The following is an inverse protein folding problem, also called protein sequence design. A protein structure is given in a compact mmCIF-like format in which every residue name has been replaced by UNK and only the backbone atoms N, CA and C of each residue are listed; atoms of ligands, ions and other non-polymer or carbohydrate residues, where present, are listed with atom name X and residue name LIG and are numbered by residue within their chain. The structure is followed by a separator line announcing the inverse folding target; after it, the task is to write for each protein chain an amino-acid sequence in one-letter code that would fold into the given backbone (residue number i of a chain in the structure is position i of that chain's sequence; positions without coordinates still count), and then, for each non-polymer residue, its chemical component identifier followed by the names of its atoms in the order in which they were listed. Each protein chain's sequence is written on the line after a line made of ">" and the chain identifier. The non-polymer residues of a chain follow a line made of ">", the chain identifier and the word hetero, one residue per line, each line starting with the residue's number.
data_IF_260037244776
#
_entry.id   IF_260037244776
#
_cell.length_a   1.000
_cell.length_b   1.000
_cell.length_c   1.000
_cell.angle_alpha   90.00
_cell.angle_beta   90.00
_cell.angle_gamma   90.00
#
_symmetry.space_group_name_H-M   'P 1'
#
loop_
_entity.id
_entity.type
_entity.pdbx_description
1 polymer ?
#
# COMPACT_ATOMS: atom_id res chain seq x y z
N UNK A 1 51.66 -32.37 64.76
CA UNK A 1 50.58 -31.89 64.06
C UNK A 1 50.85 -32.13 62.75
N UNK A 2 52.44 -32.03 62.35
CA UNK A 2 53.23 -31.60 61.26
C UNK A 2 52.88 -32.79 59.77
N UNK A 3 52.52 -33.83 60.37
CA UNK A 3 52.95 -35.41 59.54
C UNK A 3 51.42 -35.58 58.78
N UNK A 4 50.66 -35.37 59.89
CA UNK A 4 49.10 -35.70 59.31
C UNK A 4 48.99 -34.57 58.02
N UNK A 5 49.29 -33.20 58.35
CA UNK A 5 49.19 -32.52 57.30
C UNK A 5 49.60 -32.44 55.63
N UNK A 6 51.06 -33.03 56.17
CA UNK A 6 51.70 -33.55 55.28
C UNK A 6 51.34 -34.78 54.37
N UNK A 7 50.75 -35.60 54.95
CA UNK A 7 50.12 -36.83 54.36
C UNK A 7 48.97 -36.41 53.79
N UNK A 8 48.04 -35.54 54.10
CA UNK A 8 46.83 -35.36 53.53
C UNK A 8 46.74 -34.25 52.34
N UNK A 9 48.24 -33.12 52.42
CA UNK A 9 48.52 -32.29 51.96
C UNK A 9 47.79 -32.00 50.22
N UNK A 10 48.26 -32.99 49.64
CA UNK A 10 47.18 -33.62 48.05
C UNK A 10 46.10 -33.47 48.16
N UNK A 11 45.62 -34.28 49.16
CA UNK A 11 43.50 -34.10 48.94
C UNK A 11 43.14 -32.65 49.56
N UNK A 12 43.97 -32.11 50.06
CA UNK A 12 43.32 -30.96 50.85
C UNK A 12 43.70 -30.05 49.53
N UNK A 13 44.83 -29.77 48.67
CA UNK A 13 45.29 -29.20 47.68
C UNK A 13 44.21 -29.34 46.12
N UNK A 14 43.69 -30.59 46.56
CA UNK A 14 42.57 -30.82 44.98
C UNK A 14 41.32 -30.64 45.69
N UNK A 15 41.25 -31.01 46.97
CA UNK A 15 39.81 -30.24 47.14
C UNK A 15 39.71 -28.61 47.04
N UNK A 16 40.44 -28.17 47.20
CA UNK A 16 40.47 -26.84 47.80
C UNK A 16 40.69 -26.23 45.81
N UNK A 17 41.72 -26.68 45.03
CA UNK A 17 41.65 -26.53 43.66
C UNK A 17 40.22 -27.23 42.79
N UNK A 18 39.97 -27.90 43.58
CA UNK A 18 38.17 -28.39 42.91
C UNK A 18 37.17 -27.51 43.60
N UNK A 19 37.44 -26.85 44.30
CA UNK A 19 36.27 -25.88 44.88
C UNK A 19 36.25 -24.43 43.82
N UNK A 20 37.85 -23.99 43.76
CA UNK A 20 37.89 -22.84 42.88
C UNK A 20 37.79 -22.89 41.02
N UNK A 21 38.15 -24.41 40.86
CA UNK A 21 37.56 -24.64 39.53
C UNK A 21 36.12 -24.60 39.92
N UNK A 22 35.30 -25.33 40.76
CA UNK A 22 33.62 -25.06 40.76
C UNK A 22 33.15 -23.97 40.85
N UNK A 23 33.85 -22.95 42.07
CA UNK A 23 33.30 -21.32 41.45
C UNK A 23 33.55 -20.95 40.14
N UNK A 24 34.87 -20.98 39.50
CA UNK A 24 35.15 -20.12 38.13
C UNK A 24 34.12 -20.79 37.02
N UNK A 25 33.88 -22.08 37.21
CA UNK A 25 33.27 -23.16 35.94
C UNK A 25 31.27 -22.18 36.55
N UNK A 26 31.43 -22.17 37.70
CA UNK A 26 29.78 -21.73 37.96
C UNK A 26 29.42 -20.17 38.08
N UNK A 27 30.61 -19.02 38.45
CA UNK A 27 30.54 -17.56 37.35
C UNK A 27 30.29 -17.78 35.89
N UNK A 28 31.21 -18.80 35.28
CA UNK A 28 31.60 -18.83 33.73
C UNK A 28 30.25 -18.85 33.47
N UNK A 29 29.13 -20.06 33.83
CA UNK A 29 27.79 -20.44 33.54
C UNK A 29 26.93 -19.24 33.95
N UNK A 30 27.10 -18.58 34.73
CA UNK A 30 26.00 -17.63 35.50
C UNK A 30 26.31 -16.32 34.27
N UNK A 31 27.85 -16.25 33.97
CA UNK A 31 28.03 -15.12 32.94
C UNK A 31 27.12 -15.31 31.64
N UNK A 32 27.43 -16.79 31.20
CA UNK A 32 26.72 -17.62 30.16
C UNK A 32 25.57 -17.52 29.75
N UNK A 33 24.80 -18.02 30.48
CA UNK A 33 23.44 -17.80 30.58
C UNK A 33 22.86 -16.20 30.37
N UNK A 34 23.22 -15.30 31.44
CA UNK A 34 22.92 -13.84 30.88
C UNK A 34 23.15 -13.38 29.64
N UNK A 35 24.09 -13.54 29.23
CA UNK A 35 24.78 -13.43 27.76
C UNK A 35 23.92 -13.23 27.13
N UNK A 36 23.20 -15.18 26.89
CA UNK A 36 22.58 -15.66 25.87
C UNK A 36 21.24 -15.33 26.05
N UNK A 37 20.56 -15.13 27.46
CA UNK A 37 19.29 -14.68 27.65
C UNK A 37 19.51 -13.45 26.63
N UNK A 38 20.66 -12.29 27.22
CA UNK A 38 20.25 -11.03 26.37
C UNK A 38 20.43 -11.14 24.88
N UNK A 39 21.32 -11.64 24.29
CA UNK A 39 21.22 -12.19 22.97
C UNK A 39 20.04 -12.80 21.96
N UNK A 40 19.45 -13.82 22.93
CA UNK A 40 17.83 -14.41 22.77
C UNK A 40 16.61 -13.60 22.54
N UNK A 41 16.55 -12.85 23.74
CA UNK A 41 15.71 -11.36 23.98
C UNK A 41 16.25 -10.41 22.66
N UNK A 42 17.16 -9.89 22.37
CA UNK A 42 17.49 -9.20 20.93
C UNK A 42 17.24 -9.90 19.30
N UNK A 43 17.44 -10.97 19.68
CA UNK A 43 17.32 -11.87 18.44
C UNK A 43 15.57 -12.22 18.14
N UNK A 44 14.96 -12.47 19.20
CA UNK A 44 13.55 -12.27 19.10
C UNK A 44 13.12 -10.78 18.65
N UNK A 45 13.56 -10.04 19.21
CA UNK A 45 12.75 -8.56 19.29
C UNK A 45 13.23 -8.06 17.77
N UNK A 46 14.79 -8.79 17.18
CA UNK A 46 14.70 -8.23 15.97
C UNK A 46 13.90 -9.10 14.75
N UNK A 47 13.68 -10.69 15.06
CA UNK A 47 13.12 -11.46 14.00
C UNK A 47 11.21 -10.70 14.59
N UNK A 48 10.76 -10.43 15.35
CA UNK A 48 9.75 -9.59 15.35
C UNK A 48 9.56 -8.58 14.05
N UNK A 49 10.46 -8.01 14.72
CA UNK A 49 10.65 -6.22 13.75
C UNK A 49 10.51 -6.60 12.26
N UNK A 50 11.45 -7.31 12.13
CA UNK A 50 11.54 -7.67 10.61
C UNK A 50 10.00 -8.36 10.43
N UNK A 51 9.29 -9.35 10.76
CA UNK A 51 8.24 -9.78 10.33
C UNK A 51 6.94 -8.69 10.37
N UNK A 52 7.55 -7.92 11.29
CA UNK A 52 6.17 -6.63 11.46
C UNK A 52 6.37 -5.75 9.98
N UNK A 53 7.68 -5.55 9.98
CA UNK A 53 8.30 -4.93 8.58
C UNK A 53 7.45 -5.43 7.47
N UNK A 54 8.09 -6.87 7.50
CA UNK A 54 7.64 -7.78 5.84
C UNK A 54 5.47 -7.55 5.90
N UNK A 55 5.52 -8.07 7.14
CA UNK A 55 3.36 -7.78 7.02
C UNK A 55 2.58 -6.34 6.38
N UNK A 56 3.73 -5.16 7.09
CA UNK A 56 3.23 -4.14 7.18
C UNK A 56 3.44 -3.54 5.43
N UNK A 57 4.81 -4.04 4.69
CA UNK A 57 4.78 -4.14 3.67
C UNK A 57 3.82 -4.62 2.22
N UNK A 58 4.01 -6.07 2.62
CA UNK A 58 2.71 -7.01 1.49
C UNK A 58 1.43 -6.63 1.57
N UNK A 59 0.95 -5.97 3.19
CA UNK A 59 -0.38 -5.28 3.29
C UNK A 59 -0.44 -3.63 2.26
N UNK A 60 0.37 -2.77 2.55
CA UNK A 60 0.50 -2.22 1.33
C UNK A 60 0.43 -2.36 0.09
N UNK A 61 1.29 -3.18 -0.20
CA UNK A 61 1.32 -3.44 -1.75
C UNK A 61 0.21 -4.23 -2.26
N UNK A 62 -0.88 -5.04 -1.86
CA UNK A 62 -2.10 -5.93 -1.57
C UNK A 62 -3.06 -4.36 -1.63
N UNK A 63 -3.03 -3.40 -1.14
CA UNK A 63 -3.80 -2.54 -0.80
C UNK A 63 -3.62 -1.35 -2.36
N UNK A 64 -2.33 -1.56 -2.73
CA UNK A 64 -2.29 -0.32 -4.12
C UNK A 64 -2.99 -1.41 -5.43
N UNK A 65 -2.59 -2.66 -5.06
CA UNK A 65 -2.95 -3.48 -6.37
C UNK A 65 -4.61 -3.73 -6.28
N UNK A 66 -5.84 -3.69 -4.99
CA UNK A 66 -6.72 -3.03 -5.14
C UNK A 66 -6.97 -2.14 -5.22
N UNK A 67 -6.33 -0.95 -4.92
CA UNK A 67 -6.78 0.46 -5.79
C UNK A 67 -6.36 0.69 -6.75
N UNK A 68 -5.62 -0.06 -7.65
CA UNK A 68 -5.12 -0.07 -9.01
C UNK A 68 -6.02 -0.77 -9.94
N UNK A 69 -6.75 -1.79 -9.04
CA UNK A 69 -7.77 -2.77 -9.68
C UNK A 69 -9.02 -2.25 -9.68
N UNK A 70 -9.38 -1.14 -9.22
CA UNK A 70 -10.53 -0.69 -9.17
C UNK A 70 -10.83 0.74 -9.60
N UNK A 71 -9.39 1.61 -9.66
CA UNK A 71 -9.02 2.69 -10.45
C UNK A 71 -8.75 2.80 -12.01
N UNK A 72 -8.92 1.44 -12.37
CA UNK A 72 -8.78 0.92 -13.91
C UNK A 72 -10.45 0.19 -14.22
N UNK A 73 -11.14 -0.30 -13.58
CA UNK A 73 -12.33 -0.29 -13.50
C UNK A 73 -13.24 0.71 -13.84
N UNK A 74 -13.14 2.07 -12.60
CA UNK A 74 -13.81 3.09 -12.60
C UNK A 74 -13.69 4.03 -13.54
N UNK A 75 -11.81 4.51 -14.09
CA UNK A 75 -11.51 5.18 -14.86
C UNK A 75 -11.76 4.72 -16.76
N UNK A 76 -11.88 3.15 -16.67
CA UNK A 76 -12.23 2.93 -17.74
C UNK A 76 -13.67 3.42 -18.26
N UNK A 77 -14.03 2.83 -16.97
CA UNK A 77 -16.54 3.04 -17.06
C UNK A 77 -16.40 4.48 -17.47
N UNK A 78 -15.10 5.25 -16.79
CA UNK A 78 -15.51 7.21 -17.17
C UNK A 78 -15.30 7.40 -18.57
N UNK A 79 -14.16 6.76 -19.08
CA UNK A 79 -13.46 7.30 -20.28
C UNK A 79 -14.64 7.26 -21.24
N UNK A 80 -15.17 5.26 -21.03
CA UNK A 80 -16.28 5.06 -22.23
C UNK A 80 -17.08 5.78 -22.16
N UNK A 81 -17.77 6.25 -20.82
CA UNK A 81 -19.38 7.20 -20.95
C UNK A 81 -19.08 8.53 -21.26
N UNK A 82 -17.93 9.09 -21.64
CA UNK A 82 -17.52 10.64 -22.45
C UNK A 82 -17.30 10.28 -23.72
N UNK A 83 -16.65 8.72 -24.25
CA UNK A 83 -16.47 8.96 -25.33
C UNK A 83 -17.99 8.63 -26.11
N UNK A 84 -18.80 8.35 -25.17
CA UNK A 84 -20.04 7.82 -25.44
C UNK A 84 -21.05 8.92 -25.91
N UNK A 85 -21.04 10.06 -24.87
CA UNK A 85 -21.46 11.51 -25.08
C UNK A 85 -21.24 12.29 -26.18
N UNK A 86 -19.51 12.33 -26.36
CA UNK A 86 -18.93 12.45 -28.23
C UNK A 86 -19.77 12.19 -28.95
N UNK A 87 -20.06 10.56 -29.27
CA UNK A 87 -20.66 10.11 -30.24
C UNK A 87 -22.05 10.34 -30.15
N UNK A 88 -22.80 9.99 -29.00
CA UNK A 88 -24.66 11.03 -29.18
C UNK A 88 -24.23 12.51 -29.54
N UNK A 89 -23.19 13.06 -29.41
CA UNK A 89 -23.28 14.63 -29.61
C UNK A 89 -23.08 14.77 -31.39
N UNK A 90 -22.01 13.29 -31.95
CA UNK A 90 -21.96 13.13 -33.50
C UNK A 90 -22.96 12.88 -34.11
N UNK A 91 -24.30 12.18 -33.58
CA UNK A 91 -25.69 11.37 -33.86
C UNK A 91 -24.94 10.24 -34.26
N UNK A 92 -23.88 9.93 -33.96
CA UNK A 92 -23.79 8.09 -34.01
C UNK A 92 -24.68 7.80 -32.46
N UNK A 93 -24.96 6.62 -32.68
CA UNK A 93 -26.24 5.85 -31.35
C UNK A 93 -25.22 5.44 -30.06
N UNK A 94 -24.24 6.74 -29.72
CA UNK A 94 -23.85 6.07 -28.85
C UNK A 94 -23.81 5.99 -27.20
N UNK A 95 -24.62 7.28 -26.79
CA UNK A 95 -25.65 6.56 -25.56
C UNK A 95 -26.16 5.47 -25.22
N UNK A 96 -27.15 4.90 -26.16
CA UNK A 96 -28.21 3.71 -26.13
C UNK A 96 -26.78 2.52 -26.19
N UNK A 97 -26.40 2.59 -26.70
CA UNK A 97 -25.53 1.72 -26.47
C UNK A 97 -24.30 1.18 -25.74
N UNK A 98 -24.18 2.70 -24.67
CA UNK A 98 -23.40 2.99 -23.78
C UNK A 98 -24.09 1.99 -22.78
N UNK A 99 -25.35 2.47 -22.42
CA UNK A 99 -26.46 2.18 -21.23
C UNK A 99 -26.51 0.77 -21.49
N UNK A 100 -27.37 0.30 -22.48
CA UNK A 100 -27.37 -1.62 -22.80
C UNK A 100 -26.37 -2.23 -22.12
N UNK A 101 -24.44 -2.01 -22.31
CA UNK A 101 -23.76 -2.68 -21.85
C UNK A 101 -23.08 -2.20 -20.46
N UNK A 102 -24.14 -1.27 -19.70
CA UNK A 102 -23.23 -0.79 -18.53
C UNK A 102 -24.27 -1.27 -16.93
N UNK A 103 -25.60 -1.77 -17.36
CA UNK A 103 -26.77 -1.67 -16.62
C UNK A 103 -26.28 -2.53 -14.44
N UNK A 104 -25.16 -3.13 -14.91
CA UNK A 104 -24.58 -3.99 -13.33
C UNK A 104 -23.20 -2.73 -12.49
N UNK A 105 -22.90 -1.68 -13.31
CA UNK A 105 -21.68 -1.14 -12.68
C UNK A 105 -22.39 -0.20 -11.47
N UNK A 106 -21.90 -0.47 -10.14
CA UNK A 106 -22.05 0.95 -9.71
C UNK A 106 -20.90 1.42 -9.31
N UNK A 107 -20.56 2.63 -10.09
CA UNK A 107 -19.91 3.62 -10.20
C UNK A 107 -19.36 4.23 -8.97
N UNK A 108 -20.48 4.77 -8.16
CA UNK A 108 -20.83 5.09 -7.26
C UNK A 108 -19.47 5.09 -6.03
N UNK A 109 -19.81 3.47 -6.04
CA UNK A 109 -19.69 2.68 -4.80
C UNK A 109 -17.96 2.30 -5.11
N UNK A 110 -17.43 2.29 -6.11
CA UNK A 110 -16.36 2.16 -6.97
C UNK A 110 -15.51 3.40 -6.44
N UNK A 111 -16.13 4.83 -6.40
CA UNK A 111 -15.46 6.14 -6.28
C UNK A 111 -15.33 5.91 -4.86
N UNK A 112 -15.44 5.53 -3.94
CA UNK A 112 -16.38 5.47 -2.48
C UNK A 112 -14.92 4.98 -2.30
N UNK A 113 -15.22 3.52 -2.56
CA UNK A 113 -13.95 2.56 -1.85
C UNK A 113 -13.07 2.78 -2.38
N UNK A 114 -12.56 3.69 -3.23
CA UNK A 114 -10.73 4.52 -4.05
C UNK A 114 -10.77 5.05 -2.96
N UNK A 115 -11.66 6.37 -2.70
CA UNK A 115 -11.48 7.30 -1.93
C UNK A 115 -11.03 6.54 -0.51
N UNK A 116 -11.96 5.92 0.33
CA UNK A 116 -11.43 5.27 1.43
C UNK A 116 -9.95 4.52 1.52
N UNK A 117 -9.45 3.90 0.58
CA UNK A 117 -8.41 2.97 0.07
C UNK A 117 -6.97 4.20 0.29
N UNK A 118 -7.44 5.31 -0.55
CA UNK A 118 -6.24 6.66 -0.79
C UNK A 118 -6.21 6.81 0.76
N UNK A 119 -7.46 7.58 1.54
CA UNK A 119 -7.37 7.92 2.68
C UNK A 119 -6.70 7.59 3.94
N UNK A 120 -6.86 6.12 3.80
CA UNK A 120 -6.46 5.18 4.88
C UNK A 120 -4.55 4.88 4.47
N UNK A 121 -4.45 4.56 3.25
CA UNK A 121 -2.74 3.53 2.80
C UNK A 121 -2.31 4.95 1.90
N UNK A 122 -2.30 5.66 1.14
CA UNK A 122 -1.74 6.44 0.69
C UNK A 122 -2.53 7.70 -0.06
N UNK A 123 -2.72 8.89 1.45
CA UNK A 123 -3.64 9.74 1.85
C UNK A 123 -2.99 10.99 0.94
N UNK A 124 -1.61 11.13 0.32
CA UNK A 124 -1.11 11.98 -0.59
C UNK A 124 -1.44 11.93 -2.25
N UNK A 125 -2.53 10.52 -2.36
CA UNK A 125 -2.82 10.48 -3.59
C UNK A 125 -4.28 11.01 -4.21
N UNK A 126 -4.72 11.44 -2.75
CA UNK A 126 -6.49 12.22 -2.18
C UNK A 126 -6.19 13.13 -3.27
N UNK A 127 -5.84 14.01 -3.46
CA UNK A 127 -5.88 15.07 -4.56
C UNK A 127 -5.72 14.85 -5.62
N UNK A 128 -4.77 14.15 -5.87
CA UNK A 128 -4.66 13.64 -7.72
C UNK A 128 -6.02 12.77 -7.81
N UNK A 129 -6.73 12.31 -7.20
CA UNK A 129 -7.96 11.18 -7.44
C UNK A 129 -8.92 12.22 -7.34
N UNK A 130 -9.36 13.05 -6.67
CA UNK A 130 -9.88 14.33 -6.87
C UNK A 130 -9.97 15.28 -7.86
N UNK A 131 -8.87 15.83 -8.35
CA UNK A 131 -8.52 16.37 -9.52
C UNK A 131 -9.14 15.65 -10.99
N UNK A 132 -8.70 14.25 -11.11
CA UNK A 132 -9.59 13.57 -11.95
C UNK A 132 -11.21 13.38 -12.04
N UNK A 133 -11.78 13.00 -10.87
CA UNK A 133 -13.22 13.10 -10.78
C UNK A 133 -14.10 14.56 -10.48
N UNK A 134 -12.89 15.68 -10.52
CA UNK A 134 -13.77 16.67 -10.98
C UNK A 134 -13.39 17.63 -12.26
N UNK A 135 -12.37 16.31 -13.12
CA UNK A 135 -12.13 16.87 -14.25
C UNK A 135 -13.67 15.92 -15.34
N UNK A 136 -13.68 15.13 -14.89
CA UNK A 136 -14.68 14.51 -15.47
C UNK A 136 -16.34 14.89 -15.13
N UNK A 137 -16.59 15.30 -13.74
CA UNK A 137 -17.74 16.55 -13.58
C UNK A 137 -17.73 17.42 -14.50
N UNK A 138 -16.41 17.76 -15.05
CA UNK A 138 -16.83 19.65 -15.83
C UNK A 138 -17.03 18.71 -17.09
N UNK A 139 -16.72 17.87 -17.68
CA UNK A 139 -17.35 16.98 -18.64
C UNK A 139 -18.36 16.79 -18.90
N UNK A 140 -19.09 16.14 -18.02
CA UNK A 140 -20.43 15.50 -17.85
C UNK A 140 -21.60 17.20 -17.85
N UNK A 141 -21.09 17.85 -16.84
CA UNK A 141 -21.76 19.26 -16.95
C UNK A 141 -21.75 19.85 -18.16
N UNK A 142 -20.55 20.11 -19.05
CA UNK A 142 -21.00 20.72 -20.37
C UNK A 142 -21.43 19.62 -21.78
N UNK A 143 -21.46 18.19 -21.69
CA UNK A 143 -22.54 17.57 -22.45
C UNK A 143 -23.92 17.54 -21.71
N UNK A 144 -23.87 17.97 -20.36
CA UNK A 144 -25.39 18.24 -20.28
C UNK A 144 -26.02 19.71 -20.67
N UNK A 145 -25.67 20.64 -21.32
CA UNK A 145 -25.59 21.99 -21.58
C UNK A 145 -26.20 21.56 -23.00
N UNK A 146 -25.56 20.70 -23.94
CA UNK A 146 -25.61 20.22 -25.17
C UNK A 146 -26.91 19.67 -25.34
N UNK A 147 -27.78 18.80 -24.47
CA UNK A 147 -28.77 18.34 -24.59
C UNK A 147 -30.01 19.70 -24.74
N UNK A 148 -29.39 20.76 -23.66
CA UNK A 148 -30.69 22.20 -23.61
C UNK A 148 -30.76 22.75 -24.99
N UNK A 149 -29.06 23.00 -24.98
CA UNK A 149 -28.44 24.28 -26.32
C UNK A 149 -28.20 23.69 -27.79
N UNK A 150 -28.35 23.81 -28.77
CA UNK A 150 -27.84 23.27 -30.01
C UNK A 150 -26.51 23.86 -30.33
N UNK A 151 -26.18 25.60 -30.23
CA UNK A 151 -24.80 25.94 -30.33
C UNK A 151 -23.94 25.36 -29.65
N UNK A 152 -24.57 25.09 -28.48
CA UNK A 152 -23.55 24.22 -27.58
C UNK A 152 -22.56 22.94 -28.02
N UNK A 153 -23.77 22.68 -28.53
CA UNK A 153 -23.43 21.08 -29.27
C UNK A 153 -22.27 20.71 -29.98
N UNK A 154 -21.67 21.70 -30.67
CA UNK A 154 -20.84 22.00 -31.75
C UNK A 154 -19.29 22.27 -30.86
N UNK A 155 -19.60 23.31 -30.19
CA UNK A 155 -18.40 24.12 -28.97
C UNK A 155 -17.73 21.91 -28.34
N UNK A 156 -18.52 21.70 -27.89
CA UNK A 156 -18.43 20.19 -27.07
C UNK A 156 -17.83 19.30 -28.05
N UNK A 157 -18.28 19.21 -29.21
CA UNK A 157 -17.46 18.22 -30.40
C UNK A 157 -15.88 19.21 -30.16
N UNK A 158 -15.80 19.79 -30.54
CA UNK A 158 -14.75 20.69 -30.56
C UNK A 158 -13.39 20.15 -29.69
N UNK A 159 -14.41 20.76 -28.31
CA UNK A 159 -13.39 20.38 -27.43
C UNK A 159 -13.53 19.56 -26.29
N UNK A 160 -14.18 18.53 -26.43
CA UNK A 160 -14.41 17.57 -25.92
C UNK A 160 -13.14 16.01 -25.85
N UNK A 161 -12.93 16.21 -27.53
CA UNK A 161 -11.74 15.15 -27.46
C UNK A 161 -10.56 15.50 -26.63
N UNK A 162 -10.03 16.66 -26.88
CA UNK A 162 -9.04 16.92 -25.77
C UNK A 162 -8.76 16.53 -24.48
N UNK A 163 -10.28 17.11 -24.37
CA UNK A 163 -10.51 17.06 -22.57
C UNK A 163 -10.51 15.40 -22.26
N UNK A 164 -11.16 14.63 -23.29
CA UNK A 164 -10.88 13.19 -22.80
C UNK A 164 -9.61 13.04 -22.65
N UNK A 165 -9.10 13.44 -23.85
CA UNK A 165 -7.37 12.52 -24.00
C UNK A 165 -6.86 13.23 -22.68
N UNK A 166 -6.97 14.52 -22.42
CA UNK A 166 -6.94 15.27 -20.92
C UNK A 166 -6.70 14.48 -19.75
N UNK A 167 -8.11 13.95 -19.72
CA UNK A 167 -8.66 12.61 -18.30
C UNK A 167 -7.78 11.36 -18.36
N UNK A 168 -7.66 11.20 -19.63
CA UNK A 168 -6.86 9.57 -20.03
C UNK A 168 -5.56 10.30 -18.94
N UNK A 169 -5.02 11.24 -19.72
CA UNK A 169 -3.01 11.46 -19.10
C UNK A 169 -3.22 11.17 -17.70
N UNK A 170 -4.37 12.26 -16.67
CA UNK A 170 -4.08 12.44 -15.87
C UNK A 170 -4.74 10.80 -14.88
N UNK A 171 -5.35 10.12 -15.29
CA UNK A 171 -5.42 8.69 -15.19
C UNK A 171 -4.22 7.88 -15.11
N UNK A 172 -3.57 8.29 -15.78
CA UNK A 172 -2.43 7.09 -16.65
C UNK A 172 -1.34 7.92 -15.49
N UNK A 173 -1.00 9.15 -15.12
CA UNK A 173 -0.23 10.03 -14.23
C UNK A 173 -0.31 9.32 -12.75
N UNK A 174 -1.34 9.08 -12.62
CA UNK A 174 -1.98 8.95 -11.06
C UNK A 174 -1.79 7.56 -11.04
N UNK A 175 -1.59 6.34 -11.90
CA UNK A 175 -1.39 4.98 -11.75
C UNK A 175 -0.02 4.86 -11.69
N UNK A 176 0.58 6.32 -12.65
CA UNK A 176 2.47 5.82 -12.13
C UNK A 176 3.06 6.37 -11.00
N UNK A 177 1.87 7.65 -9.80
CA UNK A 177 1.78 8.50 -8.79
C UNK A 177 1.67 7.41 -7.54
N UNK A 178 0.99 6.34 -7.81
CA UNK A 178 0.83 5.20 -7.17
C UNK A 178 1.42 4.21 -7.19
N UNK A 179 2.34 4.12 -8.37
CA UNK A 179 3.41 2.80 -8.29
C UNK A 179 4.62 3.72 -7.62
N UNK A 180 4.92 4.67 -7.64
CA UNK A 180 6.02 5.39 -6.74
C UNK A 180 5.78 5.42 -5.36
N UNK A 181 4.38 5.94 -4.71
CA UNK A 181 4.18 5.58 -3.02
C UNK A 181 4.03 4.35 -2.76
N UNK A 182 4.01 3.16 -3.71
CA UNK A 182 4.28 1.99 -2.97
C UNK A 182 5.45 1.30 -3.07
N UNK A 183 6.37 2.48 -3.56
CA UNK A 183 7.71 1.76 -3.73
C UNK A 183 8.46 2.79 -2.04
N UNK A 184 7.98 3.94 -2.36
CA UNK A 184 8.24 5.00 -1.12
C UNK A 184 7.90 4.03 0.39
N UNK A 185 6.52 3.11 0.92
CA UNK A 185 6.10 3.02 1.88
C UNK A 185 6.46 1.35 2.25
N UNK A 186 7.52 0.73 1.39
CA UNK A 186 8.57 -0.42 1.64
C UNK A 186 9.88 0.28 2.39
#
# INVERSE_FOLDING_TARGET
>A
MGDWFYENASAIISAASALSGAIIAAVSSFIVTLLNHKANKSQRNDSFSHERWKLNRDLYLSKAEEILMLFNKWSFFVLKMHNAQLDDCSLEQGMGKFYDSTEDTDIENLKLKIYLLLAIYYSELVPDFELIVDASKRLSKNYIKTLTNTDTRDSFKELAPENIKSLSGLCGDFIISLARSSKTQM
#
